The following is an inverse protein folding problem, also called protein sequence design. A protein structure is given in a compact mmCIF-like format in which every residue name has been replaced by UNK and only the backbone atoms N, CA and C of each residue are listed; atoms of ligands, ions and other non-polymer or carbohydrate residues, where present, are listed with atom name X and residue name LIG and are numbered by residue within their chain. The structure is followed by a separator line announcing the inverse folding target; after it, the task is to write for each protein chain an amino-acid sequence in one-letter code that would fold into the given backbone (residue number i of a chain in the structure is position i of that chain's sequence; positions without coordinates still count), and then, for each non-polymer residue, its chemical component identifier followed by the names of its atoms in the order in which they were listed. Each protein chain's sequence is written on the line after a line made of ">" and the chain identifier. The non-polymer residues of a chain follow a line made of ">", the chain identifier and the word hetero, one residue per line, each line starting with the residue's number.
data_IF_927877963483
#
_entry.id   IF_927877963483
#
_cell.length_a   1.000
_cell.length_b   1.000
_cell.length_c   1.000
_cell.angle_alpha   90.00
_cell.angle_beta   90.00
_cell.angle_gamma   90.00
#
_symmetry.space_group_name_H-M   'P 1'
#
loop_
_entity.id
_entity.type
_entity.pdbx_description
1 polymer ?
#
# COMPACT_ATOMS: atom_id res chain seq x y z
N UNK A 1 16.74 -13.66 30.17
CA UNK A 1 16.25 -14.18 28.78
C UNK A 1 15.86 -13.79 27.97
N UNK A 2 16.50 -14.44 27.25
CA UNK A 2 16.41 -13.43 25.44
C UNK A 2 14.99 -13.63 25.18
N UNK A 3 13.84 -12.68 24.80
CA UNK A 3 12.84 -13.04 25.06
C UNK A 3 12.76 -13.24 22.94
N UNK A 4 12.21 -14.29 22.80
CA UNK A 4 11.84 -14.73 21.30
C UNK A 4 10.84 -13.86 20.53
N UNK A 5 11.44 -13.04 19.62
CA UNK A 5 11.41 -11.87 18.85
C UNK A 5 10.06 -12.75 18.05
N UNK A 6 8.57 -12.63 17.99
CA UNK A 6 7.64 -13.14 17.48
C UNK A 6 7.78 -12.93 15.89
N UNK A 7 7.29 -14.01 15.30
CA UNK A 7 7.67 -14.24 13.97
C UNK A 7 7.57 -13.22 13.25
N UNK A 8 6.27 -12.42 12.92
CA UNK A 8 5.35 -11.39 12.75
C UNK A 8 7.04 -9.95 12.70
N UNK A 9 7.71 -10.01 13.60
CA UNK A 9 8.28 -8.82 13.79
C UNK A 9 9.55 -9.12 13.26
N UNK A 10 10.10 -10.23 13.06
CA UNK A 10 11.43 -11.21 12.23
C UNK A 10 11.01 -10.30 10.64
N UNK A 11 10.15 -10.92 10.38
CA UNK A 11 9.31 -10.65 8.44
C UNK A 11 9.54 -8.99 8.47
N UNK A 12 8.80 -8.14 9.55
CA UNK A 12 9.41 -6.93 9.61
C UNK A 12 10.78 -6.58 9.17
N UNK A 13 11.24 -7.00 9.46
CA UNK A 13 12.85 -6.55 10.48
C UNK A 13 13.26 -7.25 8.64
N UNK A 14 13.09 -7.73 8.16
CA UNK A 14 13.44 -8.22 6.63
C UNK A 14 13.60 -6.50 5.72
N UNK A 15 12.21 -5.82 5.66
CA UNK A 15 11.63 -5.22 4.37
C UNK A 15 12.22 -3.92 5.57
N UNK A 16 12.51 -3.83 6.92
CA UNK A 16 12.83 -2.48 7.53
C UNK A 16 14.40 -1.61 7.06
N UNK A 17 15.07 -2.37 6.39
CA UNK A 17 16.06 -1.25 5.90
C UNK A 17 15.53 -0.45 4.21
N UNK A 18 14.63 -1.20 3.44
CA UNK A 18 14.51 -0.86 2.45
C UNK A 18 13.40 0.12 3.38
N UNK A 19 12.23 -0.03 3.96
CA UNK A 19 11.42 1.27 4.19
C UNK A 19 12.32 2.10 4.89
N UNK A 20 13.51 2.37 6.01
CA UNK A 20 14.36 3.53 6.14
C UNK A 20 14.87 4.14 5.60
N UNK A 21 15.71 3.36 4.16
CA UNK A 21 15.88 3.93 2.91
C UNK A 21 14.96 4.76 2.07
N UNK A 22 13.94 4.45 1.90
CA UNK A 22 12.56 5.38 1.22
C UNK A 22 11.99 6.37 2.02
N UNK A 23 12.92 6.30 3.26
CA UNK A 23 11.75 7.65 4.17
C UNK A 23 12.26 8.47 3.83
N UNK A 24 13.73 9.03 3.54
CA UNK A 24 14.46 10.00 2.07
C UNK A 24 14.12 10.10 0.71
N UNK A 25 14.08 8.70 0.06
CA UNK A 25 14.01 7.85 -1.12
C UNK A 25 15.46 8.32 -1.78
N UNK A 26 16.57 8.78 -1.41
CA UNK A 26 17.45 8.72 -2.04
C UNK A 26 17.84 7.88 -2.79
N UNK A 27 18.40 7.90 -4.24
CA UNK A 27 18.80 6.59 -4.68
C UNK A 27 19.58 6.14 -4.54
N UNK A 28 20.44 5.84 -3.96
CA UNK A 28 21.78 5.32 -3.97
C UNK A 28 21.03 4.61 -2.33
N UNK A 29 20.60 5.11 -1.36
CA UNK A 29 20.52 4.20 -0.63
C UNK A 29 19.19 3.33 -0.87
N UNK A 30 18.16 3.66 -1.28
CA UNK A 30 17.16 3.00 -2.27
C UNK A 30 17.51 2.09 -2.75
N UNK A 31 18.04 2.16 -3.96
CA UNK A 31 19.04 0.65 -4.40
C UNK A 31 19.48 -0.06 -3.64
N UNK A 32 20.45 0.02 -3.00
CA UNK A 32 21.40 -0.62 -2.13
C UNK A 32 20.38 -1.44 -1.12
N UNK A 33 19.69 -0.84 -0.34
CA UNK A 33 18.44 -1.68 0.31
C UNK A 33 17.79 -2.90 -0.28
N UNK A 34 17.34 -2.67 -2.04
CA UNK A 34 16.60 -3.25 -2.44
C UNK A 34 17.05 -4.48 -2.78
N UNK A 35 18.21 -4.37 -3.44
CA UNK A 35 19.50 -5.28 -3.46
C UNK A 35 19.77 -5.84 -2.25
N UNK A 36 20.05 -5.80 -1.31
CA UNK A 36 20.13 -6.28 0.31
C UNK A 36 19.24 -7.00 0.74
N UNK A 37 18.09 -6.29 0.63
CA UNK A 37 16.93 -7.62 1.04
C UNK A 37 15.94 -7.98 -0.11
N UNK A 38 16.32 -8.25 -1.25
CA UNK A 38 15.46 -9.00 -2.37
C UNK A 38 16.33 -9.98 -2.35
N UNK A 39 15.91 -10.99 -3.31
CA UNK A 39 16.28 -12.32 -3.87
C UNK A 39 17.10 -11.98 -5.09
N UNK A 40 18.17 -12.28 -6.11
CA UNK A 40 18.19 -12.03 -7.41
C UNK A 40 17.64 -11.53 -8.64
N UNK A 41 16.64 -13.01 -8.12
CA UNK A 41 15.65 -13.13 -9.24
C UNK A 41 14.17 -12.88 -8.23
N UNK A 42 14.01 -11.88 -7.57
CA UNK A 42 12.87 -11.28 -7.29
C UNK A 42 11.55 -11.17 -8.51
N UNK A 43 10.64 -11.09 -8.27
CA UNK A 43 9.28 -11.34 -9.08
C UNK A 43 8.45 -10.21 -8.92
N UNK A 44 7.92 -9.26 -9.45
CA UNK A 44 7.08 -7.65 -8.85
C UNK A 44 6.26 -7.62 -10.02
N UNK A 45 5.00 -7.63 -9.16
CA UNK A 45 3.55 -7.60 -9.91
C UNK A 45 3.39 -6.52 -9.70
N UNK A 46 3.48 -5.61 -10.92
CA UNK A 46 2.44 -3.88 -10.29
C UNK A 46 1.45 -3.96 -10.82
N UNK A 47 0.32 -2.50 -10.91
CA UNK A 47 -0.23 -2.12 -11.23
C UNK A 47 0.15 -1.66 -12.73
N UNK A 48 -0.60 -2.02 -13.59
CA UNK A 48 -0.96 -0.82 -14.81
C UNK A 48 -0.51 0.60 -14.34
N UNK A 49 0.64 1.12 -15.41
CA UNK A 49 1.27 0.92 -16.84
C UNK A 49 2.37 -0.03 -16.75
N UNK A 50 2.84 -0.67 -15.07
CA UNK A 50 4.14 -1.38 -15.39
C UNK A 50 3.60 -2.78 -15.27
N UNK A 51 3.17 -3.66 -15.19
CA UNK A 51 3.17 -4.60 -15.45
C UNK A 51 3.96 -5.39 -14.22
N UNK A 52 4.26 -6.74 -15.09
CA UNK A 52 5.23 -7.52 -13.85
C UNK A 52 6.51 -7.22 -14.93
N UNK A 53 7.53 -7.46 -13.54
CA UNK A 53 8.70 -6.84 -13.73
C UNK A 53 9.82 -7.97 -12.94
N UNK A 54 11.18 -8.04 -13.01
CA UNK A 54 12.15 -8.88 -12.62
C UNK A 54 13.43 -8.32 -12.54
N UNK A 55 13.37 -8.71 -11.38
CA UNK A 55 15.08 -8.13 -10.25
C UNK A 55 14.54 -6.50 -10.09
N UNK A 56 15.65 -6.37 -8.80
CA UNK A 56 15.72 -4.88 -8.28
C UNK A 56 16.13 -3.95 -9.22
N UNK A 57 17.05 -3.79 -10.16
CA UNK A 57 17.52 -2.81 -11.38
C UNK A 57 16.44 -2.37 -11.90
N UNK A 58 15.56 -3.30 -12.59
CA UNK A 58 14.88 -3.66 -13.51
C UNK A 58 13.40 -2.27 -12.71
N UNK A 59 12.95 -3.16 -11.35
CA UNK A 59 11.71 -1.78 -10.49
C UNK A 59 12.49 -0.63 -10.22
N UNK A 60 13.62 -0.34 -10.04
CA UNK A 60 13.97 0.90 -9.71
C UNK A 60 14.06 1.74 -11.03
N UNK A 61 14.77 1.06 -11.89
CA UNK A 61 14.81 1.94 -13.21
C UNK A 61 13.37 2.08 -13.89
N UNK A 62 12.59 1.32 -13.37
CA UNK A 62 11.24 1.22 -14.28
C UNK A 62 10.14 2.36 -13.78
N UNK A 63 10.21 2.13 -12.24
CA UNK A 63 9.60 2.68 -11.49
C UNK A 63 9.68 4.11 -10.66
N UNK A 64 10.99 3.27 -10.02
CA UNK A 64 11.21 4.91 -8.95
C UNK A 64 12.10 6.03 -9.35
N UNK A 65 13.55 5.38 -10.57
CA UNK A 65 13.67 6.47 -11.21
C UNK A 65 13.34 7.61 -11.90
N UNK A 66 12.11 7.05 -12.49
CA UNK A 66 10.74 8.38 -13.15
C UNK A 66 10.01 8.81 -12.30
N UNK A 67 9.78 8.35 -10.99
CA UNK A 67 8.85 9.31 -9.76
C UNK A 67 9.97 10.29 -9.03
N UNK A 68 11.48 9.92 -8.80
CA UNK A 68 12.12 10.06 -8.30
C UNK A 68 12.42 11.43 -8.93
N UNK A 69 12.55 11.48 -10.42
CA UNK A 69 12.85 12.67 -11.59
C UNK A 69 11.76 13.73 -11.49
N UNK A 70 10.75 13.36 -11.27
CA UNK A 70 9.19 13.58 -11.52
C UNK A 70 9.07 14.31 -9.85
N UNK A 71 9.71 14.18 -8.88
CA UNK A 71 9.55 14.27 -7.46
C UNK A 71 10.73 14.46 -6.65
N UNK A 72 11.82 15.45 -6.89
CA UNK A 72 13.85 15.23 -6.61
C UNK A 72 13.62 15.66 -4.94
N UNK A 73 12.59 15.28 -4.25
CA UNK A 73 12.49 15.16 -2.94
C UNK A 73 11.59 14.28 -2.24
N UNK A 74 11.20 13.22 -3.10
CA UNK A 74 10.26 12.48 -2.75
C UNK A 74 10.46 11.55 -1.40
N UNK A 75 9.62 11.37 -0.68
CA UNK A 75 9.46 10.29 0.20
C UNK A 75 8.35 9.86 0.42
N UNK A 76 8.73 8.42 1.05
CA UNK A 76 8.03 7.73 1.68
C UNK A 76 7.28 7.74 3.08
N UNK A 77 6.34 7.71 3.24
CA UNK A 77 5.43 7.82 4.36
C UNK A 77 4.28 6.50 4.94
N UNK A 78 5.27 5.38 5.60
CA UNK A 78 4.10 4.48 5.32
C UNK A 78 3.21 4.61 7.40
N UNK A 79 2.20 3.84 6.57
CA UNK A 79 0.99 4.17 7.92
C UNK A 79 0.83 3.21 8.40
N UNK A 80 0.44 1.88 7.93
CA UNK A 80 0.45 0.71 8.63
C UNK A 80 1.73 -0.44 8.03
N UNK A 81 2.50 -0.97 8.86
CA UNK A 81 3.35 -2.24 8.96
C UNK A 81 2.31 -3.54 9.24
N UNK A 82 2.19 -4.55 8.83
CA UNK A 82 1.49 -5.77 9.04
C UNK A 82 2.61 -7.08 8.23
N UNK A 83 2.56 -8.28 9.21
CA UNK A 83 3.39 -9.51 8.53
C UNK A 83 2.52 -10.41 9.54
N UNK A 84 3.01 -11.87 8.48
CA UNK A 84 2.00 -12.51 8.79
C UNK A 84 2.00 -13.47 7.69
N UNK A 85 1.78 -15.05 7.91
CA UNK A 85 1.59 -16.49 7.30
C UNK A 85 0.43 -16.49 6.94
N UNK A 86 -0.29 -16.89 5.50
CA UNK A 86 -0.85 -17.10 5.05
C UNK A 86 -1.53 -18.54 5.53
N UNK A 87 -2.66 -19.14 5.17
CA UNK A 87 -3.17 -20.29 4.73
C UNK A 87 -2.16 -21.08 4.34
N UNK A 88 -1.80 -20.65 2.79
CA UNK A 88 -0.73 -21.56 2.00
C UNK A 88 0.41 -21.78 3.01
N UNK A 89 0.76 -21.50 4.23
CA UNK A 89 1.94 -21.20 4.67
C UNK A 89 3.27 -20.30 4.00
N UNK A 90 2.77 -19.13 3.57
CA UNK A 90 3.53 -18.31 2.41
C UNK A 90 3.56 -16.93 4.04
N UNK A 91 4.51 -16.80 4.02
CA UNK A 91 5.19 -15.58 4.89
C UNK A 91 4.95 -14.11 3.62
N UNK A 92 4.45 -13.48 4.68
CA UNK A 92 4.28 -11.74 4.03
C UNK A 92 4.43 -10.91 4.88
N UNK A 93 4.71 -9.40 4.01
CA UNK A 93 5.03 -8.34 4.57
C UNK A 93 4.15 -6.83 4.12
N UNK A 94 2.98 -6.42 4.87
CA UNK A 94 1.87 -5.86 3.93
C UNK A 94 2.12 -4.24 4.69
N UNK A 95 2.57 -3.17 3.40
CA UNK A 95 2.17 -2.06 3.91
C UNK A 95 1.81 -0.72 3.47
N UNK A 96 1.21 -0.24 4.12
CA UNK A 96 0.67 1.23 2.75
C UNK A 96 1.14 2.44 3.48
N UNK A 97 0.93 3.53 3.02
CA UNK A 97 1.27 4.83 2.94
C UNK A 97 1.15 5.39 1.74
N UNK A 98 2.03 6.96 1.55
CA UNK A 98 2.12 7.45 1.21
C UNK A 98 3.39 8.31 0.01
N UNK A 99 3.41 8.30 -1.12
CA UNK A 99 4.51 8.42 -1.62
C UNK A 99 4.25 10.75 -1.74
N UNK A 100 5.09 10.98 -0.98
CA UNK A 100 5.07 12.55 -0.81
C UNK A 100 6.62 13.07 -1.63
N UNK A 101 5.84 14.31 -2.30
CA UNK A 101 7.19 15.16 -3.22
C UNK A 101 6.75 16.00 -3.57
N UNK A 102 7.72 17.33 -4.51
CA UNK A 102 6.82 18.48 -4.99
C UNK A 102 7.02 17.49 -6.08
N UNK A 103 6.18 18.01 -7.10
CA UNK A 103 5.56 16.98 -8.49
C UNK A 103 6.30 18.59 -8.95
N UNK A 104 7.92 18.40 -9.79
CA UNK A 104 8.39 18.98 -10.51
C UNK A 104 8.61 18.65 -11.87
N UNK A 105 8.37 17.58 -12.64
CA UNK A 105 8.36 17.25 -13.88
C UNK A 105 7.44 15.98 -14.12
N UNK A 106 6.81 15.79 -15.59
CA UNK A 106 6.05 14.92 -15.91
C UNK A 106 6.31 13.45 -15.24
N UNK A 107 5.52 12.47 -14.64
CA UNK A 107 5.40 11.29 -14.38
C UNK A 107 4.10 10.33 -15.56
N UNK A 108 4.41 9.64 -16.12
CA UNK A 108 3.27 8.56 -16.73
C UNK A 108 2.51 9.64 -17.61
N UNK A 109 3.51 10.58 -18.28
CA UNK A 109 2.55 11.85 -18.88
C UNK A 109 2.03 12.62 -18.43
N UNK A 110 1.58 12.54 -17.00
CA UNK A 110 0.39 13.39 -16.36
C UNK A 110 1.35 14.84 -15.73
N UNK A 111 1.59 16.10 -16.03
CA UNK A 111 2.44 16.85 -16.16
C UNK A 111 2.36 17.54 -14.83
N UNK A 112 3.39 17.97 -14.40
CA UNK A 112 3.58 18.57 -12.90
C UNK A 112 2.96 19.63 -12.73
N UNK A 113 2.37 19.48 -10.95
CA UNK A 113 1.72 20.72 -10.69
C UNK A 113 2.32 21.82 -10.11
N UNK A 114 4.16 21.93 -9.81
CA UNK A 114 5.13 22.61 -9.27
C UNK A 114 4.65 22.96 -7.87
N UNK A 115 3.46 21.46 -7.07
CA UNK A 115 3.47 22.03 -5.79
C UNK A 115 3.51 20.29 -4.92
N UNK A 116 3.60 20.37 -3.43
CA UNK A 116 3.28 18.91 -3.21
C UNK A 116 2.37 18.20 -3.22
N UNK A 117 2.98 17.21 -3.76
CA UNK A 117 1.81 16.52 -4.21
C UNK A 117 1.91 14.82 -3.40
N UNK A 118 0.78 13.93 -3.34
CA UNK A 118 0.95 12.36 -2.53
C UNK A 118 -0.02 11.73 -3.66
N UNK A 119 0.70 10.14 -3.44
CA UNK A 119 0.06 9.29 -4.07
C UNK A 119 0.24 8.49 -2.89
N UNK A 120 -0.71 7.50 -3.03
CA UNK A 120 -1.43 6.41 -1.94
C UNK A 120 -0.31 4.97 -2.86
N UNK A 121 -0.01 4.18 -1.24
CA UNK A 121 0.13 2.96 -2.31
C UNK A 121 -0.45 1.47 -0.90
N UNK A 122 -0.05 0.39 -1.37
CA UNK A 122 -0.43 -0.61 -1.21
C UNK A 122 0.77 -1.60 -2.04
N UNK A 123 1.80 -1.97 -0.85
CA UNK A 123 2.97 -2.89 -1.50
C UNK A 123 2.82 -4.14 -0.51
N UNK A 124 2.92 -4.99 -0.78
CA UNK A 124 3.00 -6.91 0.18
C UNK A 124 4.29 -7.12 -0.75
N UNK A 125 5.38 -7.90 0.43
CA UNK A 125 6.38 -8.50 0.27
C UNK A 125 6.48 -9.75 0.39
N UNK A 126 6.57 -10.29 -0.08
CA UNK A 126 6.98 -12.09 -0.07
C UNK A 126 7.89 -12.53 0.30
N UNK A 127 8.36 -13.52 1.82
CA UNK A 127 9.63 -13.53 2.30
C UNK A 127 9.77 -15.27 2.27
N UNK A 128 10.72 -15.69 1.76
CA UNK A 128 11.48 -17.07 1.64
C UNK A 128 13.06 -17.12 2.04
N UNK A 129 13.16 -17.80 2.99
CA UNK A 129 14.56 -18.55 3.68
C UNK A 129 15.04 -16.48 3.77
N UNK A 130 14.54 -15.79 4.42
CA UNK A 130 15.21 -13.98 4.92
C UNK A 130 15.05 -13.10 4.04
N UNK A 131 14.41 -13.20 2.78
CA UNK A 131 14.87 -12.61 1.29
C UNK A 131 13.58 -12.30 0.98
N UNK A 132 13.05 -10.74 0.12
CA UNK A 132 12.23 -10.73 -0.04
C UNK A 132 12.23 -11.21 -2.01
N UNK A 133 10.97 -12.62 -2.19
CA UNK A 133 11.35 -12.77 -3.43
C UNK A 133 10.47 -12.91 -4.59
N UNK A 134 9.26 -11.93 -3.76
CA UNK A 134 7.96 -11.72 -4.20
C UNK A 134 7.71 -10.34 -3.96
N UNK A 135 7.33 -9.15 -4.98
CA UNK A 135 6.22 -8.07 -4.84
C UNK A 135 4.74 -7.72 -5.59
N UNK A 136 3.95 -7.31 -4.71
CA UNK A 136 2.78 -6.87 -5.40
C UNK A 136 2.35 -6.07 -5.13
N UNK A 137 2.03 -4.70 -5.74
CA UNK A 137 2.48 -3.30 -5.89
C UNK A 137 1.14 -2.34 -6.40
N UNK A 138 0.41 -2.00 -5.73
CA UNK A 138 -0.92 -0.82 -6.56
C UNK A 138 -0.29 0.73 -5.86
N UNK A 139 -0.20 1.44 -6.78
CA UNK A 139 0.21 3.00 -6.27
C UNK A 139 -1.52 3.45 -7.14
N UNK A 140 -1.53 4.52 -6.50
CA UNK A 140 -2.78 5.45 -6.80
C UNK A 140 -2.57 6.29 -7.79
N UNK A 141 -1.90 5.86 -8.93
CA UNK A 141 -1.48 6.77 -9.96
C UNK A 141 -2.53 7.58 -10.43
N UNK A 142 -3.78 7.35 -10.43
CA UNK A 142 -5.24 8.25 -10.38
C UNK A 142 -5.01 9.45 -9.30
N UNK A 143 -4.68 9.68 -8.36
CA UNK A 143 -4.41 10.27 -7.12
C UNK A 143 -3.57 11.59 -7.99
N UNK A 144 -2.39 11.19 -8.77
CA UNK A 144 -1.85 11.91 -9.12
C UNK A 144 -2.29 12.95 -10.10
N UNK A 145 -3.65 12.09 -11.65
CA UNK A 145 -4.25 13.02 -12.34
C UNK A 145 -5.27 13.48 -11.76
N UNK A 146 -5.75 13.45 -10.64
CA UNK A 146 -6.65 14.62 -9.83
C UNK A 146 -5.30 15.87 -9.59
N UNK A 147 -4.65 15.42 -8.78
CA UNK A 147 -3.98 16.66 -8.07
C UNK A 147 -3.06 17.58 -9.62
N UNK A 148 -2.95 16.74 -9.98
CA UNK A 148 -2.50 17.46 -11.66
C UNK A 148 -3.54 18.36 -12.67
N UNK A 149 -4.98 17.89 -12.16
CA UNK A 149 -6.01 18.46 -12.97
C UNK A 149 -6.21 17.74 -14.40
N UNK A 150 -5.39 16.62 -14.77
CA UNK A 150 -5.33 15.97 -15.68
C UNK A 150 -6.03 14.27 -15.86
N UNK A 151 -7.46 14.59 -15.02
CA UNK A 151 -8.02 13.36 -14.55
C UNK A 151 -8.91 13.22 -16.01
N UNK A 152 -8.68 12.09 -16.64
CA UNK A 152 -10.18 12.42 -18.11
C UNK A 152 -11.34 11.47 -17.95
N UNK A 153 -11.40 10.87 -16.95
CA UNK A 153 -12.42 9.85 -16.51
C UNK A 153 -13.88 10.90 -15.70
N UNK A 154 -15.18 10.14 -15.59
CA UNK A 154 -15.76 10.64 -14.74
C UNK A 154 -15.79 11.55 -13.06
N UNK A 155 -16.25 12.37 -12.99
CA UNK A 155 -16.15 12.79 -11.27
C UNK A 155 -16.09 11.61 -10.31
N UNK A 156 -15.21 11.11 -9.56
CA UNK A 156 -15.71 10.55 -8.23
C UNK A 156 -16.90 10.93 -7.73
N UNK A 157 -17.31 10.01 -7.08
CA UNK A 157 -18.22 10.08 -6.04
C UNK A 157 -18.29 10.78 -4.50
N UNK A 158 -17.05 9.56 -4.08
CA UNK A 158 -16.62 10.02 -2.72
C UNK A 158 -15.82 10.78 -2.61
N UNK A 159 -15.09 11.53 -1.53
CA UNK A 159 -14.71 12.76 -0.89
C UNK A 159 -12.95 12.67 -1.45
N UNK A 160 -12.49 13.50 -2.24
CA UNK A 160 -11.00 13.35 -2.01
C UNK A 160 -10.29 13.81 -0.93
N UNK A 161 -9.26 13.15 -0.63
CA UNK A 161 -8.77 13.42 0.86
C UNK A 161 -7.56 12.49 0.54
N UNK A 162 -6.31 12.90 1.16
CA UNK A 162 -5.17 12.48 1.99
C UNK A 162 -5.34 11.33 2.60
N UNK A 163 -5.43 10.30 2.93
CA UNK A 163 -6.13 9.47 3.96
C UNK A 163 -5.28 9.24 5.03
N UNK A 164 -5.67 9.81 6.23
CA UNK A 164 -5.24 9.61 7.40
C UNK A 164 -4.81 7.93 7.69
N UNK A 165 -3.53 7.91 8.96
CA UNK A 165 -3.10 6.45 9.29
C UNK A 165 -4.22 5.95 10.52
N UNK A 166 -3.94 5.03 11.16
CA UNK A 166 -4.97 4.65 12.34
C UNK A 166 -5.06 5.72 13.25
N UNK A 167 -6.64 5.55 13.84
CA UNK A 167 -6.98 7.10 14.81
C UNK A 167 -5.81 6.58 15.89
N UNK A 168 -5.27 5.60 16.33
CA UNK A 168 -4.47 4.86 17.37
C UNK A 168 -2.89 5.32 17.42
N UNK A 169 -2.52 5.74 16.05
CA UNK A 169 -1.03 5.99 15.67
C UNK A 169 -0.57 4.77 15.95
N UNK A 170 -0.70 3.40 15.82
CA UNK A 170 0.09 2.39 16.04
C UNK A 170 0.10 1.48 14.91
N UNK A 171 -0.17 2.16 14.07
CA UNK A 171 -0.06 1.51 12.49
C UNK A 171 1.16 0.93 12.43
N UNK A 172 2.42 1.36 12.82
CA UNK A 172 3.57 0.78 12.11
C UNK A 172 4.10 -0.03 13.25
N UNK A 173 3.34 -0.22 14.36
CA UNK A 173 4.12 -0.92 16.10
C UNK A 173 3.03 -1.87 15.93
N UNK A 174 2.48 -2.40 15.33
CA UNK A 174 1.29 -3.36 15.92
C UNK A 174 1.52 -4.55 15.69
N UNK A 175 1.34 -4.73 16.84
CA UNK A 175 2.41 -6.05 17.41
C UNK A 175 0.93 -7.38 18.04
N UNK A 176 1.27 -8.63 18.10
CA UNK A 176 0.25 -9.54 18.42
C UNK A 176 -0.33 -10.74 17.66
N UNK A 177 -0.91 -11.72 17.51
CA UNK A 177 -1.19 -12.95 16.70
C UNK A 177 -1.96 -12.52 15.66
N UNK A 178 -3.25 -11.28 16.10
CA UNK A 178 -4.25 -11.15 14.94
C UNK A 178 -5.17 -11.85 14.86
N UNK A 179 -5.25 -13.38 15.80
CA UNK A 179 -6.32 -13.90 15.13
C UNK A 179 -7.67 -13.33 15.06
N UNK A 180 -8.45 -13.20 16.43
CA UNK A 180 -9.07 -12.47 16.25
C UNK A 180 -9.64 -11.69 15.61
N UNK A 181 -9.21 -10.57 15.07
CA UNK A 181 -8.97 -9.59 13.76
C UNK A 181 -9.38 -10.56 12.71
N UNK A 182 -8.34 -11.60 12.25
CA UNK A 182 -8.53 -12.41 11.08
C UNK A 182 -9.75 -12.77 10.89
N UNK A 183 -10.61 -13.95 12.16
CA UNK A 183 -11.99 -14.48 11.86
C UNK A 183 -12.72 -13.33 11.70
N UNK A 184 -13.34 -11.79 12.18
CA UNK A 184 -13.61 -11.35 12.46
C UNK A 184 -13.56 -10.81 10.69
N UNK A 185 -12.31 -10.30 10.05
CA UNK A 185 -12.79 -10.01 8.42
C UNK A 185 -13.33 -10.57 7.61
N UNK A 186 -12.62 -12.36 7.39
CA UNK A 186 -13.27 -13.51 6.94
C UNK A 186 -14.80 -13.48 7.29
N UNK A 187 -15.51 -13.27 8.26
CA UNK A 187 -16.91 -13.49 8.42
C UNK A 187 -17.59 -11.98 7.56
N UNK A 188 -17.10 -10.65 7.87
CA UNK A 188 -17.55 -9.67 7.31
C UNK A 188 -17.60 -9.98 5.89
N UNK A 189 -16.07 -10.16 5.39
CA UNK A 189 -16.21 -10.17 3.97
C UNK A 189 -17.10 -11.72 3.09
N UNK A 190 -17.18 -12.77 3.53
CA UNK A 190 -18.18 -13.56 3.85
C UNK A 190 -19.93 -12.85 3.68
N UNK A 191 -19.85 -11.94 4.56
CA UNK A 191 -21.55 -11.49 4.63
C UNK A 191 -21.34 -10.46 3.48
N UNK A 192 -20.30 -9.56 2.65
CA UNK A 192 -20.49 -8.93 1.55
C UNK A 192 -20.14 -9.49 0.47
N UNK A 193 -19.97 -10.82 0.36
CA UNK A 193 -19.94 -11.76 -1.06
C UNK A 193 -21.46 -12.05 -0.94
N UNK A 194 -22.62 -11.84 -0.63
CA UNK A 194 -23.60 -11.99 -0.46
C UNK A 194 -24.60 -11.54 -1.45
N UNK A 195 -24.33 -10.26 -1.76
CA UNK A 195 -24.58 -8.76 -2.25
C UNK A 195 -25.40 -9.10 -3.86
N UNK A 196 -23.90 -9.55 -4.71
CA UNK A 196 -24.13 -10.08 -5.71
C UNK A 196 -24.93 -11.19 -6.33
N UNK A 197 -25.28 -12.23 -5.43
CA UNK A 197 -26.66 -13.10 -5.64
C UNK A 197 -27.74 -12.23 -4.78
N UNK A 198 -27.78 -11.64 -4.18
CA UNK A 198 -29.43 -10.86 -3.74
C UNK A 198 -28.82 -9.43 -3.77
N UNK A 199 -29.25 -8.46 -4.11
CA UNK A 199 -29.20 -6.85 -4.18
C UNK A 199 -29.45 -6.51 -3.54
N UNK A 200 -30.51 -7.28 -2.53
CA UNK A 200 -30.46 -6.15 -1.09
C UNK A 200 -29.62 -5.62 -0.15
N UNK A 201 -28.94 -4.50 -0.30
CA UNK A 201 -27.77 -4.51 0.36
C UNK A 201 -28.04 -5.06 2.14
N UNK A 202 -29.11 -5.22 2.48
CA UNK A 202 -28.99 -5.79 4.14
C UNK A 202 -28.68 -7.20 3.82
N UNK A 203 -28.76 -7.83 2.94
CA UNK A 203 -28.12 -9.07 2.81
C UNK A 203 -26.31 -9.09 3.27
N UNK A 204 -25.54 -8.27 3.66
CA UNK A 204 -24.29 -8.28 3.90
C UNK A 204 -24.20 -7.91 4.92
N UNK A 205 -25.24 -7.36 5.87
CA UNK A 205 -25.01 -7.34 7.08
C UNK A 205 -24.28 -6.39 7.96
N UNK A 206 -23.90 -5.37 7.37
CA UNK A 206 -22.56 -4.23 7.94
C UNK A 206 -22.95 -3.87 8.90
N UNK A 207 -24.21 -3.63 9.63
CA UNK A 207 -23.99 -3.02 10.87
C UNK A 207 -23.73 -4.17 11.95
N UNK A 208 -23.40 -5.46 11.58
CA UNK A 208 -22.60 -6.35 12.42
C UNK A 208 -21.03 -6.45 12.44
N UNK A 209 -20.75 -5.48 11.69
CA UNK A 209 -19.03 -6.01 11.14
C UNK A 209 -18.37 -4.60 11.45
N UNK A 210 -19.09 -3.48 11.00
CA UNK A 210 -19.06 -1.99 10.79
C UNK A 210 -19.13 -1.22 11.69
N UNK A 211 -18.32 -0.31 12.40
CA UNK A 211 -18.21 0.43 13.17
C UNK A 211 -19.13 1.66 12.36
N UNK A 212 -20.87 2.46 13.05
CA UNK A 212 -21.59 2.93 12.55
C UNK A 212 -20.63 4.03 12.11
N UNK A 213 -19.51 4.66 12.13
CA UNK A 213 -18.66 6.01 11.84
C UNK A 213 -17.22 5.37 11.26
N UNK A 214 -17.23 3.97 10.69
CA UNK A 214 -15.80 3.75 9.76
C UNK A 214 -16.07 4.81 8.82
N UNK A 215 -14.48 4.80 8.58
CA UNK A 215 -14.21 5.23 7.16
C UNK A 215 -14.15 4.15 6.28
N UNK A 216 -14.58 4.71 5.09
CA UNK A 216 -14.15 3.88 3.83
C UNK A 216 -13.29 4.76 3.01
N UNK A 217 -11.97 4.36 2.57
CA UNK A 217 -10.55 5.04 2.06
C UNK A 217 -10.47 4.43 0.84
N UNK A 218 -11.62 5.09 -0.21
CA UNK A 218 -11.68 5.00 -1.57
C UNK A 218 -10.31 5.14 -2.40
N UNK A 219 -9.29 4.02 -3.36
CA UNK A 219 -8.88 4.57 -4.59
C UNK A 219 -9.12 5.70 -5.03
N UNK A 220 -8.76 6.70 -5.38
CA UNK A 220 -9.15 8.31 -6.55
C UNK A 220 -9.78 7.64 -7.87
N UNK A 221 -10.62 7.73 -7.89
CA UNK A 221 -11.72 7.81 -9.06
C UNK A 221 -13.23 7.43 -8.74
N UNK A 222 -13.08 6.68 -6.84
CA UNK A 222 -14.26 5.85 -5.86
C UNK A 222 -14.12 6.55 -5.30
N UNK A 223 -13.29 7.37 -3.94
CA UNK A 223 -13.03 8.06 -3.32
C UNK A 223 -13.57 7.49 -1.51
N UNK A 224 -13.58 8.59 -0.99
CA UNK A 224 -13.85 7.95 0.69
C UNK A 224 -15.65 8.46 0.92
N UNK A 225 -15.90 7.26 1.95
CA UNK A 225 -17.27 7.33 2.47
C UNK A 225 -16.82 7.54 3.95
N UNK A 226 -18.26 7.57 4.94
CA UNK A 226 -18.52 7.30 5.94
C UNK A 226 -19.65 7.05 6.42
N UNK A 227 -19.22 5.66 7.22
CA UNK A 227 -20.57 5.06 7.80
C UNK A 227 -21.15 4.31 6.60
N UNK A 228 -21.84 3.46 6.50
CA UNK A 228 -23.36 2.67 5.70
C UNK A 228 -23.71 3.60 4.20
N UNK A 229 -24.20 5.16 4.81
CA UNK A 229 -24.64 5.69 4.14
C UNK A 229 -23.62 6.76 3.05
N UNK A 230 -22.67 6.25 3.44
CA UNK A 230 -21.23 6.92 2.42
C UNK A 230 -21.16 8.35 3.17
#
# INVERSE_FOLDING_TARGET
>A
MTGTIAHADQLKGVVAPFIAAAQSFAEGPVRRALDDVAAPEICIRMCHPFGDLQGTMTLFDTVYAPLLAAMPDLERRDMICLAGTTPEGDDWVGTMGNYFGSFMAPFLDIPPTGHLAHMRYHEFFRITDGKVTEIHAIWDIPELMIQASAWPMAPQLGAFLCTPGPLTGDGLTVAGDGAASLEHLKQMETAMCRHPENPDPRVMRLEEFWHPRFNWYGPAGVGTGRGIRG
#
